data_IF_905084253480
#
_entry.id   IF_905084253480
#
_cell.length_a   1.000
_cell.length_b   1.000
_cell.length_c   1.000
_cell.angle_alpha   90.00
_cell.angle_beta   90.00
_cell.angle_gamma   90.00
#
_symmetry.space_group_name_H-M   'P 1'
#
loop_
_entity.id
_entity.type
_entity.pdbx_description
1 polymer ?
#
# COMPACT_ATOMS: atom_id res chain seq x y z
N UNK A 1 -0.51 -4.52 13.60
CA UNK A 1 0.08 -4.42 12.42
C UNK A 1 2.02 -5.00 13.68
N UNK A 2 2.44 -5.99 11.96
CA UNK A 2 3.75 -6.14 12.58
C UNK A 2 4.46 -5.99 11.53
N UNK A 3 5.67 -5.93 11.33
CA UNK A 3 6.83 -6.24 10.34
C UNK A 3 8.16 -6.77 10.53
N UNK A 4 8.69 -6.99 9.37
CA UNK A 4 9.45 -7.60 8.94
C UNK A 4 11.19 -6.45 7.99
N UNK A 5 10.35 -5.14 8.15
CA UNK A 5 11.27 -4.00 7.69
C UNK A 5 11.99 -3.32 8.79
N UNK A 6 13.21 -2.76 8.29
CA UNK A 6 13.81 -2.34 8.93
C UNK A 6 13.66 -1.35 9.78
N UNK A 7 14.36 -0.75 11.33
CA UNK A 7 13.41 0.69 11.64
C UNK A 7 12.98 1.71 11.16
N UNK A 8 14.23 2.05 9.57
CA UNK A 8 14.49 3.64 9.22
C UNK A 8 12.93 3.47 8.34
N UNK A 9 12.10 2.61 8.13
CA UNK A 9 10.92 2.06 7.76
C UNK A 9 10.00 2.55 8.45
N UNK A 10 9.87 3.92 8.68
CA UNK A 10 8.50 4.18 9.58
C UNK A 10 7.20 3.96 9.38
N UNK A 11 6.59 2.64 9.78
CA UNK A 11 5.16 2.22 8.94
C UNK A 11 4.49 2.78 10.26
N UNK A 12 2.98 3.36 9.69
CA UNK A 12 1.88 3.87 10.54
C UNK A 12 1.98 2.82 11.49
N UNK A 13 1.14 3.49 12.33
CA UNK A 13 1.08 3.06 13.66
C UNK A 13 -0.59 2.57 13.49
N UNK A 14 -1.12 1.21 14.04
CA UNK A 14 -2.38 0.59 14.35
C UNK A 14 -3.41 1.70 14.35
N UNK A 15 -3.79 2.76 15.09
CA UNK A 15 -4.47 3.70 15.23
C UNK A 15 -4.11 4.77 14.57
N UNK A 16 -3.18 5.28 13.90
CA UNK A 16 -3.10 5.96 12.64
C UNK A 16 -3.40 4.96 11.38
N UNK A 17 -3.88 3.67 11.32
CA UNK A 17 -4.21 3.09 10.36
C UNK A 17 -5.64 3.19 10.22
N UNK A 18 -6.00 3.19 11.57
CA UNK A 18 -7.50 2.81 11.81
C UNK A 18 -8.50 4.38 11.87
N UNK A 19 -7.60 5.45 12.02
CA UNK A 19 -8.28 7.21 11.39
C UNK A 19 -7.69 7.00 10.40
N UNK A 20 -7.14 6.34 9.60
CA UNK A 20 -7.00 6.75 7.83
C UNK A 20 -8.08 5.49 6.76
N UNK A 21 -8.08 4.59 7.74
CA UNK A 21 -9.19 4.00 7.30
C UNK A 21 -10.75 4.15 7.53
N UNK A 22 -10.81 5.08 8.53
CA UNK A 22 -12.04 5.41 9.06
C UNK A 22 -12.66 6.04 7.80
N UNK A 23 -11.74 6.57 7.25
CA UNK A 23 -11.79 7.93 6.01
C UNK A 23 -12.29 7.72 4.93
N UNK A 24 -12.88 5.70 4.28
CA UNK A 24 -13.06 4.69 3.66
C UNK A 24 -14.72 5.25 3.68
N UNK A 25 -15.48 5.62 2.32
CA UNK A 25 -16.67 5.98 1.89
C UNK A 25 -17.30 4.30 1.91
N UNK A 26 -16.63 3.59 1.75
CA UNK A 26 -17.93 2.19 1.54
C UNK A 26 -17.55 1.54 3.24
N UNK A 27 -18.68 1.57 3.78
CA UNK A 27 -18.78 0.98 5.13
C UNK A 27 -18.23 -0.74 5.68
N UNK A 28 -18.39 -1.28 4.41
CA UNK A 28 -18.22 -2.37 4.54
C UNK A 28 -16.18 -2.74 4.18
N UNK A 29 -15.59 -2.39 3.38
CA UNK A 29 -14.55 -2.07 3.15
C UNK A 29 -13.95 -1.49 3.92
N UNK A 30 -14.39 -0.32 4.78
CA UNK A 30 -13.90 0.34 6.20
C UNK A 30 -14.11 -0.64 7.24
N UNK A 31 -14.84 -1.16 7.22
CA UNK A 31 -14.62 -2.48 7.97
C UNK A 31 -14.08 -3.09 8.25
N UNK A 32 -14.05 -3.62 6.83
CA UNK A 32 -12.60 -4.83 6.73
C UNK A 32 -11.31 -3.95 7.39
N UNK A 33 -11.19 -3.28 6.40
CA UNK A 33 -9.42 -2.38 6.62
C UNK A 33 -9.28 -2.53 8.16
N UNK A 34 -9.80 -1.98 9.13
CA UNK A 34 -10.09 -1.39 11.30
C UNK A 34 -9.62 -2.19 10.92
N UNK A 35 -10.53 -3.98 11.24
CA UNK A 35 -10.03 -5.00 11.56
C UNK A 35 -9.10 -5.59 10.98
N UNK A 36 -8.29 -5.24 9.74
CA UNK A 36 -7.00 -5.54 9.29
C UNK A 36 -6.03 -4.60 10.31
N UNK A 37 -6.25 -3.34 10.47
CA UNK A 37 -5.00 -2.54 11.00
C UNK A 37 -4.21 -3.43 12.00
N UNK A 38 -4.93 -3.85 12.79
CA UNK A 38 -4.39 -4.98 13.99
C UNK A 38 -3.51 -6.15 13.04
N UNK A 39 -3.42 -6.44 12.42
CA UNK A 39 -3.56 -7.80 11.76
C UNK A 39 -2.44 -7.79 10.71
N UNK A 40 -2.78 -6.94 10.09
CA UNK A 40 -1.69 -6.95 8.88
C UNK A 40 -0.23 -6.91 8.92
N UNK A 41 0.88 -8.06 8.43
CA UNK A 41 2.08 -8.01 8.84
C UNK A 41 2.16 -7.35 6.77
N UNK A 42 3.98 -5.97 7.65
CA UNK A 42 4.51 -5.77 6.31
C UNK A 42 5.26 -6.45 6.12
N UNK A 43 6.01 -6.97 4.87
CA UNK A 43 6.68 -7.68 4.62
C UNK A 43 8.10 -7.02 4.15
N UNK A 44 9.29 -7.40 4.21
CA UNK A 44 10.07 -6.47 3.57
C UNK A 44 11.20 -7.05 3.62
N UNK A 45 12.19 -7.18 2.48
CA UNK A 45 13.54 -8.71 1.80
C UNK A 45 13.69 -8.52 0.58
N UNK A 46 14.86 -9.22 0.23
CA UNK A 46 15.59 -9.35 -1.01
C UNK A 46 14.44 -9.75 -1.97
N UNK A 47 13.71 -10.72 -1.56
CA UNK A 47 12.27 -11.29 -2.53
C UNK A 47 10.97 -10.42 -2.45
N UNK A 48 10.18 -9.04 -1.78
CA UNK A 48 9.96 -7.71 -1.74
C UNK A 48 10.64 -7.28 -2.81
N UNK A 49 11.83 -7.12 -2.45
CA UNK A 49 12.30 -5.81 -3.54
C UNK A 49 12.33 -6.67 -4.94
N UNK A 50 12.80 -7.86 -5.27
CA UNK A 50 12.83 -8.65 -6.28
C UNK A 50 11.46 -8.58 -7.51
N UNK A 51 10.33 -8.74 -6.38
CA UNK A 51 8.98 -8.85 -6.71
C UNK A 51 8.58 -7.12 -7.49
N UNK A 52 9.43 -6.37 -6.44
CA UNK A 52 8.66 -5.34 -6.92
C UNK A 52 9.46 -4.38 -8.62
N UNK A 53 10.32 -4.85 -8.62
CA UNK A 53 11.81 -4.67 -9.47
C UNK A 53 10.72 -5.10 -11.02
N UNK A 54 10.48 -6.55 -10.89
CA UNK A 54 9.69 -7.48 -11.76
C UNK A 54 8.07 -6.76 -12.19
N UNK A 55 7.22 -6.01 -10.94
CA UNK A 55 6.18 -5.43 -11.34
C UNK A 55 6.65 -4.14 -12.05
N UNK A 56 7.49 -2.94 -11.64
CA UNK A 56 7.36 -2.08 -11.82
C UNK A 56 7.73 -2.07 -13.56
N UNK A 57 8.93 -2.82 -13.75
CA UNK A 57 9.64 -3.24 -15.22
C UNK A 57 8.30 -3.55 -15.95
N UNK A 58 6.69 -4.36 -15.48
CA UNK A 58 6.30 -4.56 -16.48
C UNK A 58 5.03 -3.51 -16.07
N UNK A 59 4.34 -2.63 -15.45
CA UNK A 59 3.72 -1.49 -15.82
C UNK A 59 4.26 -0.18 -16.14
N UNK A 60 5.35 -0.06 -16.02
CA UNK A 60 6.04 0.90 -16.84
C UNK A 60 6.34 1.83 -15.14
N UNK A 61 5.90 1.77 -14.74
CA UNK A 61 6.00 3.32 -13.31
C UNK A 61 6.35 2.17 -12.32
N UNK A 62 6.60 2.88 -10.63
CA UNK A 62 7.09 2.52 -9.77
C UNK A 62 6.43 1.59 -8.82
N UNK A 63 6.66 0.59 -8.62
CA UNK A 63 5.91 0.49 -7.45
C UNK A 63 6.83 0.25 -5.97
N UNK A 64 5.96 0.77 -5.10
CA UNK A 64 6.18 0.98 -3.64
C UNK A 64 6.05 -0.16 -2.80
N UNK A 65 4.66 -0.84 -3.04
CA UNK A 65 4.30 -1.60 -1.68
C UNK A 65 3.48 -2.83 -2.97
N UNK A 66 3.27 -4.20 -2.80
CA UNK A 66 2.12 -5.09 -3.56
C UNK A 66 1.53 -5.93 -2.09
N UNK A 67 0.24 -6.08 -2.29
CA UNK A 67 -0.40 -7.23 -1.72
C UNK A 67 -0.69 -8.33 -2.51
N UNK A 68 -0.22 -9.42 -2.34
CA UNK A 68 -0.32 -10.87 -3.60
C UNK A 68 -1.59 -11.06 -3.25
N UNK A 69 -2.66 -11.27 -4.37
CA UNK A 69 -3.74 -11.30 -4.48
C UNK A 69 -3.27 -12.57 -5.03
N UNK A 70 -3.59 -13.76 -4.74
CA UNK A 70 -3.53 -15.31 -5.39
C UNK A 70 -4.39 -15.53 -6.53
N UNK A 71 -5.65 -14.78 -6.58
CA UNK A 71 -6.51 -14.43 -8.27
C UNK A 71 -7.43 -13.48 -7.85
N UNK A 72 -7.18 -12.79 -9.06
CA UNK A 72 -8.43 -11.46 -9.48
C UNK A 72 -9.53 -12.34 -9.00
N UNK A 73 -10.40 -11.24 -8.03
CA UNK A 73 -12.10 -11.81 -7.60
C UNK A 73 -12.36 -13.12 -6.50
N UNK A 74 -10.98 -13.65 -5.99
CA UNK A 74 -10.87 -14.30 -4.55
C UNK A 74 -10.56 -13.26 -3.45
N UNK A 75 -10.63 -12.07 -3.44
CA UNK A 75 -10.25 -11.61 -2.50
C UNK A 75 -11.72 -10.98 -2.12
N UNK A 76 -12.06 -10.30 -0.77
CA UNK A 76 -13.29 -9.75 -0.18
C UNK A 76 -13.04 -9.36 0.66
N UNK A 77 -14.15 -8.47 1.20
CA UNK A 77 -14.00 -8.18 2.64
C UNK A 77 -14.18 -9.25 3.96
N UNK A 78 -14.86 -10.40 3.51
CA UNK A 78 -14.57 -11.51 4.34
C UNK A 78 -13.86 -12.47 4.19
N UNK A 79 -12.71 -12.40 3.56
CA UNK A 79 -11.28 -13.22 3.10
C UNK A 79 -10.34 -12.41 3.11
N UNK A 80 -10.53 -11.22 3.86
CA UNK A 80 -8.40 -10.50 3.60
C UNK A 80 -7.45 -10.92 3.75
N UNK A 81 -6.44 -10.77 2.77
CA UNK A 81 -4.77 -11.17 2.79
C UNK A 81 -4.60 -10.35 4.20
N UNK A 82 -3.66 -10.91 5.02
CA UNK A 82 -2.83 -10.20 5.87
C UNK A 82 -1.46 -9.32 5.60
N UNK A 83 -1.16 -9.87 4.89
CA UNK A 83 0.33 -9.23 3.98
C UNK A 83 0.32 -9.01 3.02
N UNK A 84 1.26 -7.48 3.52
CA UNK A 84 1.70 -6.44 2.23
C UNK A 84 3.24 -6.86 2.10
N UNK A 85 3.55 -6.41 1.18
CA UNK A 85 5.12 -6.44 1.16
C UNK A 85 5.87 -5.31 0.32
N UNK A 86 6.56 -4.59 1.06
CA UNK A 86 7.18 -3.64 1.15
C UNK A 86 8.32 -3.47 0.28
N UNK A 87 8.63 -2.23 -0.93
CA UNK A 87 9.67 -2.29 -2.07
C UNK A 87 10.95 -1.91 -1.56
N UNK A 88 10.92 -1.45 -0.28
CA UNK A 88 12.19 -0.46 0.34
C UNK A 88 12.99 0.63 0.01
N UNK A 89 11.78 0.89 -1.00
CA UNK A 89 12.53 2.34 -1.45
C UNK A 89 12.20 3.87 -0.73
N UNK A 90 13.17 4.50 -0.62
CA UNK A 90 12.78 5.82 0.51
C UNK A 90 11.68 6.45 -0.37
N UNK A 91 10.97 6.66 0.70
CA UNK A 91 8.99 7.25 1.26
C UNK A 91 9.52 8.57 2.34
N UNK A 92 8.71 9.46 2.06
CA UNK A 92 8.33 10.19 2.91
C UNK A 92 7.34 9.40 4.22
N UNK A 93 6.99 9.47 5.43
CA UNK A 93 6.14 8.70 6.75
C UNK A 93 4.38 9.11 5.78
N UNK A 94 4.41 10.38 5.48
CA UNK A 94 2.82 9.91 5.05
C UNK A 94 2.86 9.44 3.50
N UNK A 95 3.83 9.43 2.37
CA UNK A 95 3.26 8.42 1.52
C UNK A 95 3.48 6.62 2.12
N UNK A 96 4.59 6.39 3.22
CA UNK A 96 4.41 5.12 3.89
C UNK A 96 3.09 4.78 4.37
N UNK A 97 2.26 5.77 4.79
CA UNK A 97 0.78 5.88 5.65
C UNK A 97 -0.03 5.29 4.30
N UNK A 98 -0.20 6.01 3.35
CA UNK A 98 -1.42 6.10 2.11
C UNK A 98 -0.73 4.87 0.99
N UNK A 99 0.46 4.11 1.21
CA UNK A 99 0.63 3.21 0.06
C UNK A 99 0.15 1.96 1.19
N UNK A 100 0.25 2.10 2.20
CA UNK A 100 -0.32 0.61 3.61
C UNK A 100 -1.53 0.57 3.17
N UNK A 101 -2.49 1.78 3.62
CA UNK A 101 -3.48 2.01 3.45
C UNK A 101 -4.22 1.40 2.11
N UNK A 102 -3.48 1.87 1.16
CA UNK A 102 -3.94 1.50 -0.54
C UNK A 102 -4.09 0.01 -0.63
N UNK A 103 -2.99 -0.84 0.11
CA UNK A 103 -2.47 -1.96 -0.44
C UNK A 103 -3.79 -2.49 0.55
N UNK A 104 -3.80 -2.29 2.15
CA UNK A 104 -5.25 -2.78 2.63
C UNK A 104 -6.03 -2.97 2.27
N UNK A 105 -6.60 -1.63 1.49
CA UNK A 105 -7.87 -1.67 0.65
C UNK A 105 -8.04 -2.53 -0.24
N UNK A 106 -6.96 -3.60 -1.13
CA UNK A 106 -6.59 -4.30 -1.87
C UNK A 106 -6.92 -6.06 -0.85
N UNK A 107 -6.15 -5.63 0.07
CA UNK A 107 -6.00 -6.95 0.71
C UNK A 107 -7.48 -7.06 1.08
N UNK A 108 -8.68 -5.82 1.29
CA UNK A 108 -10.26 -6.43 1.27
C UNK A 108 -10.87 -6.57 -0.05
N UNK A 109 -10.33 -6.92 -0.66
CA UNK A 109 -10.92 -7.21 -2.44
C UNK A 109 -11.26 -5.53 -2.65
N UNK A 110 -10.85 -4.65 -2.34
CA UNK A 110 -10.99 -3.69 -3.54
C UNK A 110 -9.90 -3.72 -4.46
N UNK A 111 -10.58 -2.59 -5.41
CA UNK A 111 -9.74 -2.60 -6.80
C UNK A 111 -9.85 -1.28 -7.22
N UNK A 112 -8.22 -1.00 -8.39
CA UNK A 112 -8.44 0.17 -9.07
C UNK A 112 -9.53 0.98 -9.57
N UNK A 113 -10.05 1.82 -9.35
CA UNK A 113 -11.36 2.39 -10.03
C UNK A 113 -12.34 2.59 -9.61
N UNK A 114 -12.55 1.99 -8.42
CA UNK A 114 -13.90 1.38 -7.68
C UNK A 114 -14.42 3.20 -6.58
N UNK A 115 -13.36 3.82 -6.36
CA UNK A 115 -12.90 5.02 -5.99
C UNK A 115 -13.24 4.73 -4.20
N UNK A 116 -13.92 5.22 -3.54
CA UNK A 116 -14.26 4.91 -2.47
C UNK A 116 -13.31 6.18 -1.14
N UNK A 117 -12.17 6.83 -1.58
CA UNK A 117 -11.61 7.70 -1.02
C UNK A 117 -10.46 6.59 -0.89
N UNK A 118 -10.23 5.80 -1.72
CA UNK A 118 -8.75 5.15 -1.15
C UNK A 118 -7.95 5.95 -1.67
N UNK A 119 -6.65 6.06 -1.26
CA UNK A 119 -5.10 6.42 -1.99
C UNK A 119 -4.89 6.13 -2.89
N UNK A 120 -4.27 6.46 -3.99
CA UNK A 120 -4.14 5.92 -5.18
C UNK A 120 -5.31 5.18 -6.44
N UNK A 121 -6.67 5.54 -6.46
CA UNK A 121 -8.00 5.40 -7.12
C UNK A 121 -7.56 5.09 -8.72
N UNK A 122 -6.65 6.10 -8.90
CA UNK A 122 -6.60 5.65 -10.41
C UNK A 122 -5.38 5.26 -10.94
N UNK A 123 -5.67 4.18 -11.43
CA UNK A 123 -4.43 3.90 -11.86
C UNK A 123 -3.17 4.22 -12.70
N UNK A 124 -3.42 5.35 -13.49
CA UNK A 124 -2.75 5.94 -14.18
C UNK A 124 -2.04 7.12 -13.21
N UNK A 125 -2.23 7.40 -12.05
CA UNK A 125 -1.60 8.22 -10.53
C UNK A 125 -0.72 7.12 -9.65
N UNK A 126 -1.08 6.12 -10.51
CA UNK A 126 0.39 5.31 -9.68
C UNK A 126 1.90 5.42 -9.97
N UNK A 127 2.84 5.71 -8.83
CA UNK A 127 2.49 5.51 -7.44
C UNK A 127 1.70 7.04 -7.34
N UNK A 128 0.67 6.87 -6.16
CA UNK A 128 0.10 8.25 -5.15
C UNK A 128 1.21 9.43 -5.88
N UNK A 129 0.29 10.65 -6.21
CA UNK A 129 1.27 11.49 -6.86
C UNK A 129 2.27 12.12 -5.40
N UNK A 130 1.59 12.10 -4.26
CA UNK A 130 2.32 12.37 -3.40
C UNK A 130 3.74 11.74 -2.73
N UNK A 131 3.76 10.33 -3.20
CA UNK A 131 4.75 9.27 -3.02
C UNK A 131 5.77 9.39 -3.99
N UNK A 132 5.70 9.92 -4.93
CA UNK A 132 7.38 10.21 -6.09
C UNK A 132 7.97 11.34 -5.52
N UNK A 133 9.03 10.74 -4.83
CA UNK A 133 10.00 11.82 -4.36
C UNK A 133 11.18 11.59 -5.96
N UNK A 134 10.25 12.56 -6.50
CA UNK A 134 11.24 13.09 -7.91
C UNK A 134 11.23 14.64 -7.72
N UNK A 135 12.10 15.35 -7.76
CA UNK A 135 12.12 16.56 -8.74
C UNK A 135 11.61 16.86 -10.03
N UNK A 136 10.97 18.39 -10.35
CA UNK A 136 10.33 18.43 -11.44
C UNK A 136 10.88 17.88 -12.67
N UNK A 137 11.91 17.09 -12.65
CA UNK A 137 12.80 16.62 -13.72
C UNK A 137 12.32 15.15 -13.79
N UNK A 138 11.42 14.51 -12.97
CA UNK A 138 11.27 13.11 -12.47
C UNK A 138 12.86 12.11 -11.87
N UNK A 139 13.76 12.93 -11.28
CA UNK A 139 14.60 12.26 -10.98
C UNK A 139 14.42 11.62 -9.54
N UNK A 140 14.80 10.29 -9.25
CA UNK A 140 14.36 10.13 -7.74
C UNK A 140 15.53 10.64 -6.83
N UNK A 141 15.09 10.93 -6.11
CA UNK A 141 15.84 11.77 -4.94
C UNK A 141 15.21 11.08 -3.43
N UNK A 142 16.01 11.25 -2.29
CA UNK A 142 15.86 11.26 -1.15
C UNK A 142 14.50 11.58 -0.70
N UNK A 143 13.30 11.42 -0.24
CA UNK A 143 12.68 12.10 0.57
C UNK A 143 12.94 12.47 1.90
N UNK A 144 13.08 13.83 2.01
CA UNK A 144 13.75 14.40 3.54
C UNK A 144 12.42 14.58 4.47
#
# INVERSE_FOLDING_TARGET
MKTSCPASIELPSVEECIEEAARIEDELLMSCMIRQCSTLTVTCGEWSRQKCREQSARVGNAVLAFTYVPRPGMLNRFYPVKETHWCEDPASRECITQVVIHELAHSCGWDHGQGHNVPGNDPDNEPIPECACGDEKGTRTSCE
#
